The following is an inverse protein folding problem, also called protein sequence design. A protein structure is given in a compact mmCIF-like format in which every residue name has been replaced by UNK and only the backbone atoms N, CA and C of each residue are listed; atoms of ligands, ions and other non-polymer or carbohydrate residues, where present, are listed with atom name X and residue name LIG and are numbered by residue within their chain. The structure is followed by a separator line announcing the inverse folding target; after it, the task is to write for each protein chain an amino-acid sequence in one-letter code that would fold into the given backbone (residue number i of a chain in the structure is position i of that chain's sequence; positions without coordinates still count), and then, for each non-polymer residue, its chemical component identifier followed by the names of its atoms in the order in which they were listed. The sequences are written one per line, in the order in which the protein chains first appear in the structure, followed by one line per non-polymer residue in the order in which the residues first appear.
data_IF_430213450857
#
_entry.id   IF_430213450857
#
_cell.length_a   1.000
_cell.length_b   1.000
_cell.length_c   1.000
_cell.angle_alpha   90.00
_cell.angle_beta   90.00
_cell.angle_gamma   90.00
#
_symmetry.space_group_name_H-M   'P 1'
#
loop_
_entity.id
_entity.type
_entity.pdbx_description
1 polymer ?
#
# COMPACT_ATOMS: atom_id res chain seq x y z
N UNK A 1 -13.18 -6.86 -1.71
CA UNK A 1 -13.47 -5.68 -2.43
C UNK A 1 -13.42 -6.05 -3.57
N UNK A 2 -14.41 -5.61 -4.50
CA UNK A 2 -14.69 -5.53 -5.83
C UNK A 2 -14.41 -3.77 -5.85
N UNK A 3 -13.04 -2.93 -6.87
CA UNK A 3 -13.55 -2.03 -6.98
C UNK A 3 -14.89 -1.98 -8.09
N UNK A 4 -15.31 -0.14 -7.89
CA UNK A 4 -16.26 0.06 -9.04
C UNK A 4 -15.60 1.34 -9.72
N UNK A 5 -15.79 0.73 -10.85
CA UNK A 5 -15.92 1.75 -12.20
C UNK A 5 -15.30 3.19 -12.15
N UNK A 6 -16.03 3.53 -11.04
CA UNK A 6 -15.75 5.61 -10.59
C UNK A 6 -14.49 5.30 -9.70
N UNK A 7 -14.15 3.94 -8.95
CA UNK A 7 -13.02 4.28 -7.74
C UNK A 7 -11.72 3.40 -8.89
N UNK A 8 -12.25 2.93 -9.90
CA UNK A 8 -10.79 2.42 -10.98
C UNK A 8 -10.33 3.88 -11.45
N UNK A 9 -11.86 4.90 -11.96
CA UNK A 9 -11.57 5.83 -13.11
C UNK A 9 -10.74 7.21 -11.90
N UNK A 10 -10.70 7.32 -10.75
CA UNK A 10 -10.26 8.24 -9.47
C UNK A 10 -9.07 7.16 -9.94
N UNK A 11 -8.16 6.82 -10.14
CA UNK A 11 -7.01 5.90 -9.88
C UNK A 11 -6.52 6.51 -11.32
N UNK A 12 -6.64 6.43 -12.10
CA UNK A 12 -6.33 6.83 -13.65
C UNK A 12 -6.07 9.01 -13.28
N UNK A 13 -6.88 9.44 -12.54
CA UNK A 13 -6.15 10.49 -11.87
C UNK A 13 -4.86 10.65 -11.77
N UNK A 14 -4.14 9.73 -10.54
CA UNK A 14 -3.10 9.35 -10.04
C UNK A 14 -1.98 9.37 -11.05
N UNK A 15 -2.44 8.42 -12.19
CA UNK A 15 -1.49 8.42 -13.46
C UNK A 15 -2.37 8.26 -14.69
N UNK A 16 -2.35 8.95 -15.99
CA UNK A 16 -2.82 9.55 -17.26
C UNK A 16 -2.51 8.26 -17.75
N UNK A 17 -1.25 7.17 -17.63
CA UNK A 17 -0.83 6.52 -18.55
C UNK A 17 -1.24 5.06 -17.77
N UNK A 18 -2.03 4.78 -16.91
CA UNK A 18 -2.24 3.73 -16.19
C UNK A 18 -3.40 3.40 -16.81
N UNK A 19 -3.75 1.39 -17.21
CA UNK A 19 -4.79 1.41 -17.76
C UNK A 19 -5.80 0.59 -16.56
N UNK A 20 -7.35 1.10 -16.58
CA UNK A 20 -8.28 0.29 -16.40
C UNK A 20 -8.01 -1.13 -15.99
N UNK A 21 -7.36 -2.00 -16.73
CA UNK A 21 -7.25 -3.51 -17.10
C UNK A 21 -6.18 -3.22 -15.78
N UNK A 22 -4.92 -2.84 -15.91
CA UNK A 22 -3.88 -3.11 -15.35
C UNK A 22 -3.86 -2.60 -13.66
N UNK A 23 -4.35 -2.03 -13.33
CA UNK A 23 -5.20 -1.82 -12.11
C UNK A 23 -6.44 -3.38 -11.55
N UNK A 24 -7.09 -3.53 -12.34
CA UNK A 24 -7.85 -4.89 -11.93
C UNK A 24 -6.70 -6.15 -12.23
N UNK A 25 -6.34 -6.31 -13.17
CA UNK A 25 -5.58 -7.55 -13.07
C UNK A 25 -4.40 -7.77 -12.12
N UNK A 26 -3.94 -6.42 -11.97
CA UNK A 26 -2.24 -6.62 -11.37
C UNK A 26 -2.62 -5.90 -10.03
N UNK A 27 -2.88 -5.03 -10.02
CA UNK A 27 -2.81 -4.31 -8.72
C UNK A 27 -3.56 -4.65 -7.83
N UNK A 28 -4.71 -4.85 -8.07
CA UNK A 28 -5.60 -5.07 -7.04
C UNK A 28 -5.65 -6.40 -6.33
N UNK A 29 -5.18 -7.63 -7.15
CA UNK A 29 -4.26 -9.17 -6.61
C UNK A 29 -3.52 -8.53 -5.58
N UNK A 30 -2.68 -7.51 -6.14
CA UNK A 30 -1.52 -7.29 -5.38
C UNK A 30 -1.54 -6.73 -4.14
N UNK A 31 -2.40 -5.57 -4.13
CA UNK A 31 -3.39 -5.36 -3.37
C UNK A 31 -3.80 -6.38 -1.32
N UNK A 32 -4.28 -7.36 -2.55
CA UNK A 32 -5.07 -8.04 -1.59
C UNK A 32 -4.21 -8.93 -1.07
N UNK A 33 -3.09 -9.20 -1.56
CA UNK A 33 -1.86 -10.15 -1.07
C UNK A 33 -1.24 -9.23 -0.04
N UNK A 34 -1.05 -7.78 -0.20
CA UNK A 34 -0.15 -7.43 0.59
C UNK A 34 -0.93 -7.31 2.05
N UNK A 35 -2.33 -6.64 1.58
CA UNK A 35 -3.10 -6.93 3.06
C UNK A 35 -3.49 -8.09 4.15
N UNK A 36 -3.16 -9.22 2.90
CA UNK A 36 -3.06 -10.24 3.88
C UNK A 36 -1.58 -10.70 4.88
N UNK A 37 -0.69 -10.06 4.20
CA UNK A 37 1.06 -9.79 4.90
C UNK A 37 0.56 -9.01 6.40
N UNK A 38 -0.15 -7.51 5.99
CA UNK A 38 -0.05 -6.52 7.05
C UNK A 38 -1.24 -7.13 8.53
N UNK A 39 -2.32 -7.45 7.99
CA UNK A 39 -3.70 -8.40 8.55
C UNK A 39 -2.70 -9.47 9.94
N UNK A 40 -2.09 -10.25 9.01
CA UNK A 40 -1.18 -11.54 9.44
C UNK A 40 0.07 -10.69 10.63
N UNK A 41 0.41 -10.01 9.94
CA UNK A 41 1.65 -9.04 10.71
C UNK A 41 0.88 -8.43 12.48
N UNK A 42 -0.07 -7.60 12.17
CA UNK A 42 -1.37 -7.38 12.83
C UNK A 42 -1.66 -8.31 13.68
N UNK A 43 -2.09 -9.35 13.56
CA UNK A 43 -2.33 -10.64 14.56
C UNK A 43 -1.61 -10.77 15.28
N UNK A 44 -0.21 -11.37 14.36
CA UNK A 44 0.72 -11.69 15.64
C UNK A 44 1.22 -10.57 16.32
N UNK A 45 1.58 -9.47 16.38
CA UNK A 45 1.73 -8.37 17.16
C UNK A 45 1.08 -8.58 18.37
N UNK A 46 -0.43 -8.40 18.03
CA UNK A 46 -1.22 -8.32 19.19
C UNK A 46 -1.10 -9.81 20.17
N UNK A 47 -0.86 -11.01 19.66
CA UNK A 47 -0.25 -11.64 20.37
C UNK A 47 0.68 -11.57 21.49
N UNK A 48 1.80 -11.24 20.91
CA UNK A 48 3.17 -10.93 21.31
C UNK A 48 3.28 -10.28 22.56
N UNK A 49 1.96 -8.63 22.39
CA UNK A 49 1.55 -8.08 23.66
C UNK A 49 0.86 -8.41 24.43
N UNK A 50 -0.02 -9.61 24.17
CA UNK A 50 -0.81 -10.33 25.19
C UNK A 50 0.01 -10.69 25.93
N UNK A 51 1.39 -11.75 25.30
CA UNK A 51 1.85 -12.73 25.72
C UNK A 51 3.09 -11.86 27.27
N UNK A 52 3.93 -11.04 26.38
CA UNK A 52 4.77 -10.18 27.53
C UNK A 52 4.15 -9.07 28.39
N UNK A 53 2.74 -8.64 28.17
CA UNK A 53 2.26 -7.89 29.01
C UNK A 53 2.73 -6.33 28.72
N UNK A 54 2.79 -6.08 27.37
CA UNK A 54 3.15 -4.50 26.84
C UNK A 54 2.14 -3.73 26.56
N UNK A 55 2.18 -2.59 26.96
CA UNK A 55 0.99 -2.10 26.02
C UNK A 55 1.21 -1.26 24.49
N UNK A 56 1.04 -2.09 23.75
CA UNK A 56 1.04 -1.98 21.98
C UNK A 56 1.40 -0.50 22.02
N UNK A 57 2.40 -0.40 21.02
CA UNK A 57 2.75 0.58 20.34
C UNK A 57 1.84 0.56 19.34
N UNK A 58 1.60 1.50 18.29
CA UNK A 58 0.76 1.09 16.65
C UNK A 58 2.18 0.85 16.02
N UNK A 59 2.97 0.41 15.82
CA UNK A 59 4.17 0.36 14.70
C UNK A 59 3.47 0.60 13.07
N UNK A 60 3.66 1.20 12.62
CA UNK A 60 3.75 1.44 10.73
C UNK A 60 4.32 -0.36 10.51
N UNK A 61 3.70 -0.44 9.64
CA UNK A 61 4.03 -1.16 7.96
C UNK A 61 4.44 -0.81 7.25
N UNK A 62 5.73 -1.25 6.82
CA UNK A 62 6.63 -0.37 5.78
C UNK A 62 6.70 -1.25 4.65
N UNK A 63 6.17 -0.77 3.23
CA UNK A 63 6.70 -1.54 2.34
C UNK A 63 7.60 -0.48 1.46
N UNK A 64 8.40 -1.21 1.02
CA UNK A 64 9.72 -0.91 0.45
C UNK A 64 9.38 -1.01 -1.56
N UNK A 65 9.65 -0.07 -2.60
CA UNK A 65 9.46 0.00 -3.67
C UNK A 65 10.89 -0.09 -3.83
N UNK A 66 11.78 -1.05 -4.81
CA UNK A 66 13.06 -0.71 -5.45
C UNK A 66 12.55 -0.87 -7.14
N UNK A 67 14.15 -0.75 -7.58
CA UNK A 67 13.89 -0.46 -8.57
C UNK A 67 14.90 0.42 -9.84
N UNK A 68 15.39 -0.02 -10.96
CA UNK A 68 15.63 0.95 -11.66
C UNK A 68 15.13 2.72 -11.87
N UNK A 69 16.10 3.72 -12.23
CA UNK A 69 15.62 5.03 -12.98
C UNK A 69 14.32 5.06 -13.92
N UNK A 70 13.67 5.39 -14.19
CA UNK A 70 12.41 5.44 -14.59
C UNK A 70 11.36 4.33 -15.07
N UNK A 71 12.29 2.71 -14.18
CA UNK A 71 10.94 1.78 -14.12
C UNK A 71 9.69 1.85 -13.51
N UNK A 72 9.23 2.91 -13.51
CA UNK A 72 7.77 2.87 -12.89
C UNK A 72 7.77 3.09 -11.54
N UNK A 73 8.61 2.92 -10.24
CA UNK A 73 8.57 2.94 -9.12
C UNK A 73 6.97 3.91 -8.80
N UNK A 74 7.75 5.08 -9.20
CA UNK A 74 6.96 6.04 -8.72
C UNK A 74 5.27 5.82 -8.69
N UNK A 75 5.10 5.57 -9.45
CA UNK A 75 3.65 4.85 -10.26
C UNK A 75 3.29 3.66 -9.59
N UNK A 76 3.65 2.80 -9.26
CA UNK A 76 3.26 1.63 -8.89
C UNK A 76 3.26 2.15 -7.25
N UNK A 77 3.63 2.90 -6.55
CA UNK A 77 3.63 3.02 -5.23
C UNK A 77 2.94 4.05 -4.92
N UNK A 78 2.18 5.18 -5.68
CA UNK A 78 0.79 5.85 -5.58
C UNK A 78 -0.55 4.98 -6.05
N UNK A 79 -0.78 4.13 -6.74
CA UNK A 79 -1.43 2.96 -7.27
C UNK A 79 -1.68 1.92 -5.78
N UNK A 80 -0.63 1.48 -4.99
CA UNK A 80 -1.14 0.58 -4.01
C UNK A 80 -1.27 1.57 -2.44
N UNK A 81 -0.64 2.95 -2.56
CA UNK A 81 -1.15 4.20 -1.23
C UNK A 81 -2.63 3.79 -1.94
N UNK A 82 -3.13 4.68 -2.70
CA UNK A 82 -4.50 4.51 -3.45
C UNK A 82 -5.54 3.45 -2.74
N UNK A 83 -5.05 2.16 -3.54
CA UNK A 83 -5.37 0.98 -3.33
C UNK A 83 -5.67 0.78 -1.48
N UNK A 84 -4.76 0.47 -0.94
CA UNK A 84 -4.56 0.37 0.40
C UNK A 84 -5.31 1.20 1.57
N UNK A 85 -5.43 2.29 0.91
CA UNK A 85 -5.86 3.68 1.69
C UNK A 85 -7.15 3.19 2.03
N UNK A 86 -7.91 2.42 1.05
CA UNK A 86 -9.45 2.20 0.64
C UNK A 86 -9.87 1.22 0.98
N UNK A 87 -9.27 0.16 1.66
CA UNK A 87 -9.72 -1.03 2.42
C UNK A 87 -10.64 -0.94 3.83
N UNK A 88 -11.25 -1.71 3.86
CA UNK A 88 -12.42 -1.40 4.58
C UNK A 88 -12.14 -1.15 6.16
N UNK A 89 -10.77 -1.46 6.60
CA UNK A 89 -10.11 -1.14 7.81
C UNK A 89 -9.50 0.24 7.79
N UNK A 90 -9.28 1.26 6.79
CA UNK A 90 -9.59 2.09 6.79
C UNK A 90 -8.08 2.79 7.27
N UNK A 91 -6.88 2.12 6.39
CA UNK A 91 -5.70 2.28 7.24
C UNK A 91 -5.41 3.67 6.41
N UNK A 92 -4.36 4.28 7.31
CA UNK A 92 -3.50 5.54 6.78
C UNK A 92 -2.44 5.02 5.93
N UNK A 93 -2.29 5.36 4.58
CA UNK A 93 -1.08 5.24 4.09
C UNK A 93 -0.35 6.26 3.21
N UNK A 94 1.02 6.37 4.32
CA UNK A 94 1.86 7.20 3.23
C UNK A 94 2.74 7.01 2.59
N UNK A 95 3.09 8.53 1.61
CA UNK A 95 3.69 7.66 0.61
C UNK A 95 5.21 8.80 0.89
N UNK A 96 6.58 8.07 0.95
CA UNK A 96 8.08 8.61 1.09
C UNK A 96 8.68 8.21 0.47
N UNK A 97 9.46 8.98 -0.52
CA UNK A 97 10.43 8.87 -1.51
C UNK A 97 11.62 8.78 -0.93
N UNK A 98 12.58 8.07 -1.86
CA UNK A 98 14.16 8.16 -0.80
C UNK A 98 14.84 9.68 -1.54
N UNK A 99 14.27 10.05 -2.68
CA UNK A 99 15.04 11.18 -3.02
C UNK A 99 15.22 12.34 -2.05
N UNK A 100 14.39 12.87 -1.25
CA UNK A 100 14.68 13.78 -0.37
C UNK A 100 15.68 13.47 0.86
N UNK A 101 16.13 12.36 0.88
CA UNK A 101 17.68 12.13 1.42
C UNK A 101 18.70 12.09 1.19
N UNK A 102 19.15 12.76 -0.45
CA UNK A 102 19.82 13.02 -1.28
C UNK A 102 20.30 14.41 -0.34
N UNK A 103 22.33 14.42 -0.06
CA UNK A 103 22.76 15.26 0.63
C UNK A 103 22.27 16.86 -0.59
N UNK A 104 22.93 17.80 0.56
CA UNK A 104 22.06 19.15 -0.96
C UNK A 104 23.11 19.27 -2.12
#
# INVERSE_FOLDING_TARGET
MTLTEEEITRLKGINEDLSLEEVAEIYLPLSRLLNFYISSNLRRQAVLEQFLGTNGQRIPYIISIAGSVAVGKSTTARVLQALLSRWPEHRHVELITTDGFFAP
#
